data_IF_212695477215
#
_entry.id   IF_212695477215
#
_cell.length_a   1.000
_cell.length_b   1.000
_cell.length_c   1.000
_cell.angle_alpha   90.00
_cell.angle_beta   90.00
_cell.angle_gamma   90.00
#
_symmetry.space_group_name_H-M   'P 1'
#
loop_
_entity.id
_entity.type
_entity.pdbx_description
1 polymer ?
#
# COMPACT_ATOMS: atom_id res chain seq x y z
N UNK A 1 26.32 -24.45 0.42
CA UNK A 1 25.65 -23.53 0.92
C UNK A 1 23.94 -23.78 0.71
N UNK A 2 23.75 -23.25 2.14
CA UNK A 2 22.07 -23.86 1.57
C UNK A 2 21.58 -22.53 1.21
N UNK A 3 20.43 -22.90 -0.14
CA UNK A 3 19.82 -22.17 -0.65
C UNK A 3 18.60 -21.43 0.06
N UNK A 4 18.59 -20.33 0.46
CA UNK A 4 17.75 -20.29 1.37
C UNK A 4 16.46 -19.28 0.61
N UNK A 5 15.84 -20.29 0.02
CA UNK A 5 14.19 -20.30 -0.59
C UNK A 5 13.44 -19.20 -0.28
N UNK A 6 13.49 -18.26 0.35
CA UNK A 6 12.90 -16.91 1.05
C UNK A 6 11.90 -16.16 -0.49
N UNK A 7 10.60 -16.85 -0.60
CA UNK A 7 10.05 -16.30 -1.57
C UNK A 7 9.80 -14.72 -1.68
N UNK A 8 10.07 -14.34 -2.88
CA UNK A 8 10.45 -12.87 -3.52
C UNK A 8 8.83 -12.37 -4.23
N UNK A 9 8.65 -11.77 -3.52
CA UNK A 9 7.54 -10.51 -4.21
C UNK A 9 8.47 -9.51 -5.24
N UNK A 10 7.85 -10.10 -6.20
CA UNK A 10 7.63 -9.00 -7.90
C UNK A 10 6.51 -8.34 -8.34
N UNK A 11 6.47 -7.75 -8.53
CA UNK A 11 5.68 -6.44 -9.53
C UNK A 11 5.72 -7.24 -10.77
N UNK A 12 4.71 -6.66 -12.14
CA UNK A 12 4.41 -7.00 -13.33
C UNK A 12 3.50 -6.27 -13.54
N UNK A 13 3.15 -5.97 -14.56
CA UNK A 13 2.17 -5.27 -15.92
C UNK A 13 2.52 -3.80 -15.28
N UNK A 14 3.62 -3.18 -15.75
CA UNK A 14 4.45 -1.93 -15.95
C UNK A 14 2.92 -0.62 -17.07
N UNK A 15 1.96 -1.61 -17.73
CA UNK A 15 1.22 -0.59 -18.93
C UNK A 15 0.94 0.64 -18.38
N UNK A 16 0.86 0.82 -16.88
CA UNK A 16 0.12 2.23 -16.26
C UNK A 16 1.34 3.08 -15.67
N UNK A 17 2.16 2.26 -15.73
CA UNK A 17 3.75 2.86 -14.82
C UNK A 17 4.02 4.54 -15.60
N UNK A 18 3.92 5.60 -14.26
CA UNK A 18 4.18 6.70 -14.96
C UNK A 18 4.98 7.49 -13.46
N UNK A 19 5.80 8.38 -13.69
CA UNK A 19 6.08 9.46 -12.91
C UNK A 19 4.70 9.81 -11.95
N UNK A 20 4.51 9.86 -11.07
CA UNK A 20 3.21 10.16 -10.45
C UNK A 20 3.71 10.19 -8.57
N UNK A 21 2.51 11.24 -8.01
CA UNK A 21 2.96 11.82 -6.48
C UNK A 21 2.69 10.10 -6.05
N UNK A 22 3.62 9.51 -5.11
CA UNK A 22 4.26 8.51 -4.46
C UNK A 22 2.53 8.07 -3.65
N UNK A 23 1.45 9.34 -3.04
CA UNK A 23 -0.03 8.98 -2.28
C UNK A 23 -0.70 7.96 -3.09
N UNK A 24 -0.45 8.42 -4.43
CA UNK A 24 -1.65 7.55 -5.57
C UNK A 24 -1.15 6.37 -5.97
N UNK A 25 -0.08 5.88 -6.18
CA UNK A 25 0.35 4.36 -6.18
C UNK A 25 -0.30 3.34 -4.61
N UNK A 26 0.19 4.13 -3.42
CA UNK A 26 -0.30 3.66 -2.35
C UNK A 26 -2.02 3.60 -2.22
N UNK A 27 -2.67 4.82 -2.45
CA UNK A 27 -4.18 4.99 -2.04
C UNK A 27 -4.97 3.63 -3.02
N UNK A 28 -3.93 3.75 -4.46
CA UNK A 28 -4.52 2.88 -5.29
C UNK A 28 -4.37 1.15 -4.58
N UNK A 29 -3.48 1.08 -4.35
CA UNK A 29 -3.37 -0.52 -3.47
C UNK A 29 -3.97 -0.87 -2.44
N UNK A 30 -4.80 0.16 -1.88
CA UNK A 30 -5.56 0.03 -0.95
C UNK A 30 -7.02 -0.24 -1.58
N UNK A 31 -7.20 1.21 -2.27
CA UNK A 31 -8.50 0.96 -3.00
C UNK A 31 -9.00 -1.20 -3.60
N UNK A 32 -7.68 -1.49 -3.75
CA UNK A 32 -7.77 -2.57 -4.79
C UNK A 32 -8.10 -3.89 -3.53
N UNK A 33 -8.01 -3.47 -2.20
CA UNK A 33 -8.75 -4.31 -1.48
C UNK A 33 -10.45 -4.82 -1.15
N UNK A 34 -11.25 -3.86 -1.39
CA UNK A 34 -12.08 -4.15 -1.88
C UNK A 34 -12.79 -4.69 -3.35
N UNK A 35 -11.68 -5.23 -4.20
CA UNK A 35 -12.26 -6.15 -5.38
C UNK A 35 -11.41 -7.12 -5.38
N UNK A 36 -12.45 -8.05 -5.37
CA UNK A 36 -12.23 -9.29 -5.83
C UNK A 36 -12.35 -10.22 -6.96
N UNK A 37 -11.05 -10.01 -7.82
CA UNK A 37 -11.15 -10.54 -9.09
C UNK A 37 -11.40 -12.13 -9.34
N UNK A 38 -11.62 -12.73 -8.60
CA UNK A 38 -11.89 -14.18 -8.70
C UNK A 38 -13.67 -14.46 -8.62
N UNK A 39 -14.15 -13.78 -7.94
CA UNK A 39 -15.55 -13.60 -7.73
C UNK A 39 -15.98 -13.39 -9.44
N UNK A 40 -17.09 -14.44 -9.86
CA UNK A 40 -17.37 -14.37 -11.42
C UNK A 40 -19.21 -13.89 -11.74
N UNK A 41 -19.87 -13.18 -10.28
CA UNK A 41 -21.13 -12.75 -9.86
C UNK A 41 -20.94 -11.60 -9.31
N UNK A 42 -21.46 -10.61 -9.73
CA UNK A 42 -21.48 -9.56 -9.57
C UNK A 42 -22.32 -9.16 -7.92
N UNK A 43 -21.68 -8.33 -7.12
CA UNK A 43 -20.96 -6.80 -7.40
C UNK A 43 -19.32 -6.98 -7.74
N UNK A 44 -18.82 -8.04 -7.38
CA UNK A 44 -17.44 -8.10 -7.47
C UNK A 44 -16.31 -7.29 -6.36
N UNK A 45 -17.59 -6.47 -5.30
CA UNK A 45 -16.91 -5.66 -4.86
C UNK A 45 -17.23 -6.25 -3.21
N UNK A 46 -16.10 -5.72 -2.11
CA UNK A 46 -16.54 -6.57 -0.57
C UNK A 46 -16.01 -4.85 -0.07
N UNK A 47 -17.08 -3.99 0.40
CA UNK A 47 -16.48 -2.81 0.92
C UNK A 47 -15.91 -3.40 2.45
N UNK A 48 -16.26 -4.66 2.64
CA UNK A 48 -16.05 -4.60 4.28
C UNK A 48 -14.20 -5.43 4.03
N UNK A 49 -13.87 -5.47 2.79
CA UNK A 49 -12.57 -5.80 2.94
C UNK A 49 -11.76 -4.60 2.97
N UNK A 50 -11.87 -3.28 2.85
CA UNK A 50 -11.29 -2.76 3.12
C UNK A 50 -9.88 -2.39 3.91
N UNK A 51 -9.15 -1.92 3.89
CA UNK A 51 -7.75 -2.30 4.57
C UNK A 51 -8.24 -1.39 5.58
N UNK A 52 -7.89 -1.78 6.94
CA UNK A 52 -8.33 -0.58 8.06
C UNK A 52 -7.14 0.13 8.33
N UNK A 53 -7.11 1.67 8.95
CA UNK A 53 -5.86 2.27 9.27
C UNK A 53 -4.88 1.89 9.93
N UNK A 54 -4.95 0.65 11.04
CA UNK A 54 -4.05 0.36 10.92
C UNK A 54 -2.77 -0.89 10.23
N UNK A 55 -3.79 -1.27 9.24
CA UNK A 55 -3.19 -2.26 8.38
C UNK A 55 -2.90 -1.42 7.38
N UNK A 56 -3.23 0.18 7.12
CA UNK A 56 -2.41 0.83 6.23
C UNK A 56 -1.29 1.67 6.92
N UNK A 57 -1.25 1.64 8.29
CA UNK A 57 -0.15 2.36 8.93
C UNK A 57 1.02 1.26 9.18
N UNK A 58 0.45 0.44 8.99
CA UNK A 58 1.89 -0.43 8.87
C UNK A 58 2.27 -1.16 7.84
N UNK A 59 1.91 -0.55 6.53
CA UNK A 59 2.24 -0.56 5.94
C UNK A 59 2.79 0.58 5.20
N UNK A 60 2.57 1.71 5.81
CA UNK A 60 3.24 2.77 5.48
C UNK A 60 4.44 3.30 6.08
N UNK A 61 4.49 2.46 7.21
CA UNK A 61 5.72 2.25 8.35
C UNK A 61 6.83 1.75 7.36
N UNK A 62 6.38 0.37 6.75
CA UNK A 62 7.50 -0.45 6.42
C UNK A 62 8.25 0.27 5.36
N UNK A 63 7.56 0.90 4.32
CA UNK A 63 7.75 1.67 3.40
C UNK A 63 8.79 2.54 3.29
N UNK A 64 8.37 3.57 4.56
CA UNK A 64 9.14 4.48 5.37
C UNK A 64 10.35 4.09 5.28
N UNK A 65 10.61 2.81 6.29
CA UNK A 65 11.67 2.13 6.78
C UNK A 65 12.71 1.95 5.71
N UNK A 66 12.12 1.18 4.74
CA UNK A 66 12.61 0.79 3.60
C UNK A 66 13.09 2.07 2.69
N UNK A 67 12.80 3.20 2.44
CA UNK A 67 12.61 4.55 1.71
C UNK A 67 13.97 5.34 2.51
N UNK A 68 13.75 5.41 3.96
CA UNK A 68 14.53 6.12 4.76
C UNK A 68 15.13 5.63 5.91
N UNK A 69 16.30 4.86 5.73
CA UNK A 69 16.45 3.97 6.43
C UNK A 69 17.54 4.82 7.46
N UNK A 70 18.09 6.13 7.54
CA UNK A 70 18.30 7.04 8.19
C UNK A 70 17.60 8.25 9.36
N UNK A 71 16.29 7.81 8.69
CA UNK A 71 15.16 8.67 9.68
C UNK A 71 15.30 7.84 11.10
N UNK A 72 15.44 8.74 12.41
CA UNK A 72 15.02 8.71 13.49
C UNK A 72 12.93 7.44 13.59
N UNK A 73 13.28 6.85 14.80
CA UNK A 73 11.60 6.52 14.47
C UNK A 73 11.03 7.27 14.47
N UNK A 74 11.08 8.75 15.26
CA UNK A 74 9.89 9.41 15.53
C UNK A 74 9.59 10.11 14.09
N UNK A 75 11.17 10.26 13.43
CA UNK A 75 11.10 10.89 12.06
C UNK A 75 10.01 10.02 10.87
N UNK A 76 10.42 8.48 11.42
CA UNK A 76 9.92 7.47 10.32
C UNK A 76 8.18 7.67 11.41
N UNK A 77 7.97 7.48 11.94
CA UNK A 77 6.59 7.57 12.79
C UNK A 77 5.36 8.86 11.77
N UNK A 78 6.16 9.90 12.28
CA UNK A 78 5.89 11.38 11.34
C UNK A 78 5.36 11.21 10.23
N UNK A 79 6.37 10.78 8.95
CA UNK A 79 6.38 10.47 7.84
C UNK A 79 5.09 9.30 6.92
N UNK A 80 5.56 8.35 7.93
CA UNK A 80 4.22 7.71 7.41
C UNK A 80 2.97 7.99 8.17
N UNK A 81 2.47 8.78 9.58
CA UNK A 81 1.52 9.07 9.16
C UNK A 81 0.88 10.47 8.30
N UNK A 82 2.00 11.09 7.95
CA UNK A 82 1.40 12.17 6.77
C UNK A 82 1.16 11.28 5.49
N UNK A 83 2.10 10.47 5.04
CA UNK A 83 1.17 9.14 3.84
C UNK A 83 0.13 8.52 4.19
N UNK A 84 -0.58 8.28 5.25
CA UNK A 84 -1.57 7.56 6.01
C UNK A 84 -2.34 8.83 6.12
N UNK A 85 -2.59 10.25 6.08
CA UNK A 85 -3.52 11.34 6.04
C UNK A 85 -3.69 11.34 4.79
N UNK A 86 -2.82 11.44 3.75
CA UNK A 86 -3.19 11.61 2.36
C UNK A 86 -3.79 10.47 1.55
N UNK A 87 -3.93 9.23 2.40
CA UNK A 87 -4.32 7.97 1.44
C UNK A 87 -5.96 8.20 2.04
N UNK A 88 -6.07 8.56 3.14
CA UNK A 88 -7.32 8.80 3.63
C UNK A 88 -8.28 9.75 3.11
N UNK A 89 -7.63 11.02 2.76
CA UNK A 89 -7.94 11.99 2.31
C UNK A 89 -8.64 11.96 0.69
N UNK A 90 -7.90 11.38 -0.14
CA UNK A 90 -7.74 10.73 -1.07
C UNK A 90 -9.28 10.03 -1.63
N UNK A 91 -10.15 8.94 -0.66
CA UNK A 91 -11.04 8.58 -0.93
C UNK A 91 -12.40 8.99 -0.63
N UNK A 92 -12.34 10.69 -0.35
CA UNK A 92 -13.12 11.33 0.09
C UNK A 92 -13.83 11.95 -1.32
N UNK A 93 -13.60 11.78 -2.49
CA UNK A 93 -13.62 12.03 -3.70
C UNK A 93 -14.38 11.29 -4.46
#
# INVERSE_FOLDING_TARGET
MPIDFKPKLMFIDFEFATYNPRGFDLADHFAKYAYDYLVKSPPYTDLKKLASEKEMFSFMHAYVEEFYPNFSSEEKIKEANELLKVCLTTNLY
#
